data_IF_529297081899
#
_entry.id   IF_529297081899
#
_cell.length_a   1.000
_cell.length_b   1.000
_cell.length_c   1.000
_cell.angle_alpha   90.00
_cell.angle_beta   90.00
_cell.angle_gamma   90.00
#
_symmetry.space_group_name_H-M   'P 1'
#
loop_
_entity.id
_entity.type
_entity.pdbx_description
1 polymer ?
#
# COMPACT_ATOMS: atom_id res chain seq x y z
N UNK A 1 13.53 16.38 -18.42
CA UNK A 1 13.73 16.64 -16.97
C UNK A 1 14.99 15.86 -16.56
N UNK A 2 15.42 15.84 -15.60
CA UNK A 2 16.92 14.53 -15.50
C UNK A 2 16.53 14.24 -14.38
N UNK A 3 16.59 12.71 -14.70
CA UNK A 3 16.55 11.56 -13.26
C UNK A 3 18.11 11.31 -13.37
N UNK A 4 18.58 11.15 -12.07
CA UNK A 4 19.88 10.40 -11.93
C UNK A 4 19.45 9.60 -10.82
N UNK A 5 19.63 7.78 -11.26
CA UNK A 5 19.41 6.40 -11.08
C UNK A 5 20.54 5.82 -11.80
N UNK A 6 21.20 5.34 -9.96
CA UNK A 6 22.82 4.59 -10.36
C UNK A 6 23.78 4.95 -11.04
N UNK A 7 24.10 6.49 -10.34
CA UNK A 7 24.92 7.42 -10.94
C UNK A 7 25.09 7.41 -12.09
N UNK A 8 23.82 7.64 -12.82
CA UNK A 8 23.65 7.57 -14.52
C UNK A 8 22.30 8.87 -14.81
N UNK A 9 23.07 9.82 -14.91
CA UNK A 9 21.74 11.04 -15.38
C UNK A 9 21.01 10.17 -16.51
N UNK A 10 19.58 10.46 -16.59
CA UNK A 10 18.65 9.83 -17.69
C UNK A 10 17.62 11.44 -17.92
N UNK A 11 18.26 11.38 -19.04
CA UNK A 11 16.92 13.31 -19.33
C UNK A 11 15.70 12.10 -20.29
N UNK A 12 14.88 12.42 -19.38
CA UNK A 12 13.73 11.92 -19.40
C UNK A 12 12.13 13.06 -19.29
N UNK A 13 10.99 12.20 -20.15
CA UNK A 13 9.83 13.50 -20.16
C UNK A 13 9.42 13.74 -19.16
N UNK A 14 8.82 15.10 -18.66
CA UNK A 14 8.10 15.53 -17.79
C UNK A 14 6.96 14.32 -17.40
N UNK A 15 6.83 13.73 -16.02
CA UNK A 15 6.16 12.86 -15.23
C UNK A 15 5.94 11.66 -15.47
N UNK A 16 7.39 11.16 -15.96
CA UNK A 16 7.76 10.04 -16.31
C UNK A 16 8.58 9.52 -14.58
N UNK A 17 7.85 8.21 -14.56
CA UNK A 17 7.54 7.03 -13.18
C UNK A 17 9.71 6.72 -13.52
N UNK A 18 9.95 6.24 -12.32
CA UNK A 18 11.17 5.56 -12.28
C UNK A 18 10.94 3.91 -12.68
N UNK A 19 9.64 3.57 -12.52
CA UNK A 19 9.09 1.96 -12.58
C UNK A 19 9.47 2.32 -14.40
N UNK A 20 8.99 2.90 -14.98
CA UNK A 20 8.89 3.24 -16.71
C UNK A 20 10.39 3.34 -16.87
N UNK A 21 11.58 4.04 -16.60
CA UNK A 21 12.49 4.07 -16.52
C UNK A 21 13.42 2.46 -16.27
N UNK A 22 13.19 2.52 -15.34
CA UNK A 22 13.19 1.41 -14.94
C UNK A 22 13.41 0.11 -15.95
N UNK A 23 12.25 -0.50 -15.95
CA UNK A 23 11.79 -0.81 -17.02
C UNK A 23 12.58 -1.14 -18.78
N UNK A 24 12.87 0.50 -18.76
CA UNK A 24 13.34 1.07 -20.70
C UNK A 24 14.83 0.53 -19.90
N UNK A 25 15.80 0.63 -19.37
CA UNK A 25 16.67 0.83 -18.86
C UNK A 25 17.39 -0.96 -18.45
N UNK A 26 16.33 -1.96 -17.90
CA UNK A 26 16.59 -3.23 -16.97
C UNK A 26 15.11 -3.95 -17.60
N UNK A 27 15.17 -3.79 -18.82
CA UNK A 27 13.76 -5.09 -18.91
C UNK A 27 13.29 -6.49 -17.95
N UNK A 28 14.34 -7.13 -17.58
CA UNK A 28 14.69 -8.32 -16.75
C UNK A 28 14.25 -7.88 -15.84
N UNK A 29 15.49 -7.29 -15.03
CA UNK A 29 15.76 -6.87 -13.72
C UNK A 29 14.94 -6.03 -12.63
N UNK A 30 13.91 -5.02 -13.51
CA UNK A 30 13.20 -3.67 -12.73
C UNK A 30 12.31 -4.45 -11.69
N UNK A 31 11.51 -5.39 -12.08
CA UNK A 31 10.65 -6.42 -10.93
C UNK A 31 10.96 -6.38 -9.32
N UNK A 32 12.05 -6.58 -9.67
CA UNK A 32 13.08 -6.53 -8.03
C UNK A 32 12.78 -5.08 -6.97
N UNK A 33 12.39 -4.23 -7.85
CA UNK A 33 12.50 -2.70 -7.22
C UNK A 33 10.40 -2.60 -6.40
N UNK A 34 10.92 -2.32 -5.45
CA UNK A 34 9.77 -2.36 -4.62
C UNK A 34 9.22 -1.11 -4.77
N UNK A 35 9.81 0.53 -4.57
CA UNK A 35 9.29 1.75 -4.06
C UNK A 35 10.42 2.51 -4.41
N UNK A 36 10.53 3.87 -4.86
CA UNK A 36 11.79 4.85 -4.43
C UNK A 36 11.72 5.69 -3.60
N UNK A 37 12.83 6.19 -3.27
CA UNK A 37 13.08 6.97 -2.45
C UNK A 37 14.01 8.25 -2.99
N UNK A 38 13.13 9.04 -3.20
CA UNK A 38 13.49 10.69 -3.45
C UNK A 38 14.62 11.06 -2.60
N UNK A 39 15.06 12.16 -3.31
CA UNK A 39 16.82 13.08 -2.85
C UNK A 39 16.10 13.73 -1.58
N UNK A 40 15.29 13.94 -1.29
CA UNK A 40 14.35 14.62 0.07
C UNK A 40 14.64 13.57 1.18
N UNK A 41 14.86 12.08 0.93
CA UNK A 41 14.27 10.37 1.62
C UNK A 41 12.57 10.66 1.87
N UNK A 42 11.81 11.11 1.22
CA UNK A 42 10.80 10.48 0.93
C UNK A 42 10.51 9.36 0.14
N UNK A 43 9.49 8.83 0.62
CA UNK A 43 9.07 7.76 -0.54
C UNK A 43 7.51 7.59 -1.37
N UNK A 44 7.77 7.14 -2.29
CA UNK A 44 6.97 6.91 -3.05
C UNK A 44 6.59 6.03 -3.89
N UNK A 45 5.07 5.27 -4.79
CA UNK A 45 5.08 4.64 -5.78
C UNK A 45 6.33 3.96 -6.66
N UNK A 46 6.51 2.77 -7.27
CA UNK A 46 7.74 3.09 -8.06
C UNK A 46 7.33 3.47 -9.54
N UNK A 47 5.81 3.55 -9.63
CA UNK A 47 4.97 4.11 -10.73
C UNK A 47 4.45 6.01 -10.32
N UNK A 48 4.67 6.05 -9.93
CA UNK A 48 4.26 7.71 -9.29
C UNK A 48 5.17 8.61 -9.99
N UNK A 49 4.31 9.38 -10.69
CA UNK A 49 4.77 10.30 -11.74
C UNK A 49 5.98 11.38 -10.99
N UNK A 50 7.35 11.89 -11.47
CA UNK A 50 8.21 12.65 -10.46
C UNK A 50 8.04 13.61 -11.17
N UNK A 51 7.74 14.93 -10.98
CA UNK A 51 7.51 16.27 -11.08
C UNK A 51 8.67 17.23 -12.03
N UNK A 52 9.87 16.80 -11.02
CA UNK A 52 11.22 17.46 -11.70
C UNK A 52 12.51 16.96 -11.08
N UNK A 53 13.30 17.43 -11.72
CA UNK A 53 14.89 16.91 -11.96
C UNK A 53 15.75 16.68 -10.44
N UNK A 54 15.62 15.41 -10.19
CA UNK A 54 16.18 14.90 -8.98
C UNK A 54 17.02 13.63 -9.10
N UNK A 55 17.70 13.33 -7.80
CA UNK A 55 18.10 11.62 -7.39
C UNK A 55 17.14 11.19 -6.90
N UNK A 56 17.01 9.63 -7.59
CA UNK A 56 16.00 8.36 -7.37
C UNK A 56 16.64 7.45 -7.11
N UNK A 57 16.57 6.48 -6.19
CA UNK A 57 16.93 5.29 -5.70
C UNK A 57 15.40 4.04 -5.21
N UNK A 58 15.57 3.25 -6.33
CA UNK A 58 14.46 2.34 -6.56
C UNK A 58 15.21 1.25 -5.70
N UNK A 59 14.10 0.82 -4.42
CA UNK A 59 14.36 -0.22 -3.41
C UNK A 59 13.47 -1.28 -3.33
N UNK A 60 14.76 -2.60 -2.99
CA UNK A 60 14.11 -3.65 -3.25
C UNK A 60 13.78 -4.25 -1.41
N UNK A 61 13.39 -5.54 -2.09
CA UNK A 61 12.79 -6.40 -0.72
C UNK A 61 14.32 -6.26 0.84
N UNK A 62 15.59 -6.33 0.14
CA UNK A 62 16.21 -6.01 1.33
C UNK A 62 16.30 -5.22 2.10
N UNK A 63 16.09 -3.70 1.01
CA UNK A 63 16.40 -2.49 1.76
C UNK A 63 14.98 -2.43 2.77
N UNK A 64 15.54 -2.05 4.38
CA UNK A 64 14.57 -1.73 5.20
C UNK A 64 13.51 -0.97 5.10
N UNK A 65 13.30 0.21 4.25
CA UNK A 65 12.25 0.99 3.79
C UNK A 65 11.31 0.02 2.72
N UNK A 66 12.16 -0.89 1.74
CA UNK A 66 11.26 -1.40 0.79
C UNK A 66 10.81 -2.82 1.23
N UNK A 67 11.28 -3.61 2.52
CA UNK A 67 10.50 -4.39 3.52
C UNK A 67 9.73 -3.83 4.01
N UNK A 68 9.38 -2.47 5.21
CA UNK A 68 8.63 -1.77 5.12
C UNK A 68 7.30 -1.69 4.17
N UNK A 69 7.40 -0.98 2.79
CA UNK A 69 6.36 -1.29 1.87
C UNK A 69 6.24 -2.66 1.52
N UNK A 70 7.07 -4.13 1.84
CA UNK A 70 6.09 -4.91 1.19
C UNK A 70 5.20 -5.46 2.77
N UNK A 71 5.47 -5.51 3.66
CA UNK A 71 4.78 -5.74 4.95
C UNK A 71 3.09 -4.49 4.96
N UNK A 72 3.42 -3.25 4.89
CA UNK A 72 2.30 -2.36 4.72
C UNK A 72 1.67 -2.83 3.37
N UNK A 73 1.74 -3.52 2.57
CA UNK A 73 0.83 -4.09 1.24
C UNK A 73 0.11 -4.75 1.88
N UNK A 74 1.29 -5.77 2.42
CA UNK A 74 0.94 -7.43 3.10
C UNK A 74 -0.27 -6.98 3.73
N UNK A 75 -0.70 -5.90 4.90
CA UNK A 75 -1.64 -5.37 5.41
C UNK A 75 -2.95 -5.83 5.14
N UNK A 76 -2.86 -4.69 3.88
CA UNK A 76 -3.98 -4.15 2.99
C UNK A 76 -4.12 -5.10 2.09
N UNK A 77 -3.92 -6.17 2.07
CA UNK A 77 -4.18 -7.01 1.08
C UNK A 77 -5.02 -8.50 1.74
N UNK A 78 -4.28 -8.29 3.64
CA UNK A 78 -5.43 -9.11 4.42
C UNK A 78 -5.88 -8.06 4.67
N UNK A 79 -6.43 -6.69 4.84
CA UNK A 79 -7.97 -6.06 4.64
C UNK A 79 -8.85 -6.50 3.93
N UNK A 80 -8.29 -6.56 2.72
CA UNK A 80 -9.17 -6.71 1.70
C UNK A 80 -9.77 -8.06 1.47
N UNK A 81 -9.02 -9.33 1.95
CA UNK A 81 -9.65 -10.64 1.97
C UNK A 81 -10.75 -10.39 3.41
N UNK A 82 -10.43 -9.87 4.46
CA UNK A 82 -11.63 -10.02 5.64
C UNK A 82 -12.09 -9.19 5.23
N UNK A 83 -12.22 -8.27 4.40
CA UNK A 83 -13.80 -7.25 4.19
C UNK A 83 -14.47 -8.28 2.62
N UNK A 84 -14.15 -9.06 2.17
CA UNK A 84 -14.60 -9.97 1.48
C UNK A 84 -15.57 -11.19 2.08
N UNK A 85 -14.33 -11.78 2.98
CA UNK A 85 -14.97 -12.44 4.03
C UNK A 85 -16.04 -11.98 5.43
N UNK A 86 -15.81 -11.46 6.03
CA UNK A 86 -16.29 -10.63 7.06
C UNK A 86 -16.62 -9.28 6.46
N UNK A 87 -18.02 -8.41 5.96
CA UNK A 87 -17.80 -7.56 5.05
C UNK A 87 -18.05 -6.33 6.37
N UNK A 88 -18.81 -7.12 7.52
CA UNK A 88 -19.71 -5.84 8.61
C UNK A 88 -18.25 -5.83 9.49
N UNK A 89 -16.91 -6.43 9.35
CA UNK A 89 -15.76 -5.90 10.08
C UNK A 89 -14.92 -4.64 9.57
N UNK A 90 -15.30 -3.72 10.99
CA UNK A 90 -14.77 -2.58 10.55
C UNK A 90 -12.85 -1.85 10.75
N UNK A 91 -12.67 -1.64 9.85
CA UNK A 91 -11.26 -1.18 9.69
C UNK A 91 -10.56 -0.18 10.51
N UNK A 92 -9.67 -0.57 11.38
CA UNK A 92 -8.83 0.02 11.77
C UNK A 92 -7.60 0.59 11.69
N UNK A 93 -6.20 0.15 11.96
CA UNK A 93 -5.00 0.26 11.66
C UNK A 93 -4.37 -0.67 11.32
N UNK A 94 -3.36 -0.72 10.00
CA UNK A 94 -2.83 -1.91 9.50
C UNK A 94 -1.53 -1.64 9.28
N UNK A 95 -0.06 -0.80 10.56
CA UNK A 95 0.98 -0.32 10.03
C UNK A 95 1.98 -1.81 9.89
N UNK A 96 2.70 -1.72 8.85
CA UNK A 96 4.39 -2.39 8.92
C UNK A 96 4.72 -2.45 10.51
N UNK A 97 5.36 -3.62 10.85
CA UNK A 97 6.37 -4.18 12.03
C UNK A 97 7.53 -4.53 11.69
N UNK A 98 8.32 -5.30 12.48
CA UNK A 98 9.45 -4.74 11.92
C UNK A 98 10.09 -5.91 11.08
N UNK A 99 8.90 -7.44 11.57
CA UNK A 99 9.39 -8.42 11.21
C UNK A 99 8.28 -9.33 10.28
N UNK A 100 6.54 -8.01 10.03
CA UNK A 100 5.93 -8.41 9.67
C UNK A 100 4.74 -7.67 9.45
N UNK A 101 3.56 -7.94 9.67
CA UNK A 101 2.29 -6.72 9.41
C UNK A 101 0.84 -6.99 10.39
N UNK A 102 0.24 -6.49 10.56
CA UNK A 102 -1.06 -6.65 11.41
C UNK A 102 -2.23 -5.92 10.77
N UNK A 103 -3.17 -6.04 11.15
CA UNK A 103 -4.31 -4.94 11.48
C UNK A 103 -5.43 -5.39 12.40
N UNK A 104 -6.05 -4.19 12.85
CA UNK A 104 -6.83 -4.18 13.86
C UNK A 104 -8.57 -4.07 13.20
N UNK A 105 -8.94 -4.71 13.78
CA UNK A 105 -10.58 -5.15 12.94
C UNK A 105 -11.55 -5.65 14.45
N UNK A 106 -12.74 -3.86 14.41
CA UNK A 106 -13.30 -4.26 15.39
C UNK A 106 -14.49 -5.59 14.59
N UNK A 107 -14.33 -6.57 15.29
CA UNK A 107 -15.78 -7.26 14.79
C UNK A 107 -16.66 -7.75 16.15
N UNK A 108 -18.16 -7.89 15.85
CA UNK A 108 -19.26 -8.47 16.81
C UNK A 108 -18.63 -9.48 17.08
N UNK A 109 -17.98 -10.93 16.59
CA UNK A 109 -17.53 -11.96 17.15
C UNK A 109 -15.96 -12.17 16.88
N UNK A 110 -15.37 -12.08 17.29
CA UNK A 110 -13.97 -12.38 17.02
C UNK A 110 -13.37 -13.73 16.57
N UNK A 111 -12.06 -13.10 15.46
CA UNK A 111 -11.90 -14.14 14.90
C UNK A 111 -11.02 -16.01 15.44
N UNK A 112 -11.10 -16.24 14.59
CA UNK A 112 -10.76 -17.72 14.92
C UNK A 112 -9.63 -18.32 14.61
N UNK A 113 -9.31 -18.96 15.18
CA UNK A 113 -7.88 -20.26 14.27
C UNK A 113 -8.13 -20.67 12.77
N UNK A 114 -9.40 -20.71 12.53
CA UNK A 114 -10.17 -21.35 11.26
C UNK A 114 -10.12 -20.37 10.27
N UNK A 115 -10.43 -19.25 11.15
CA UNK A 115 -10.53 -17.92 10.16
C UNK A 115 -9.68 -17.52 9.53
N UNK A 116 -8.13 -17.45 10.18
CA UNK A 116 -6.77 -17.60 9.62
C UNK A 116 -6.86 -17.93 8.80
N UNK A 117 -7.17 -19.27 8.53
CA UNK A 117 -6.97 -20.08 7.32
C UNK A 117 -7.81 -19.66 6.20
N UNK A 118 -8.89 -19.11 6.38
CA UNK A 118 -9.73 -19.29 5.08
C UNK A 118 -9.44 -17.65 4.59
N UNK A 119 -8.89 -16.26 5.64
CA UNK A 119 -8.59 -15.30 5.18
C UNK A 119 -6.65 -15.64 4.14
N UNK A 120 -5.82 -16.63 4.76
CA UNK A 120 -5.09 -16.77 4.15
C UNK A 120 -5.36 -17.00 2.93
N UNK A 121 -6.11 -17.94 2.52
CA UNK A 121 -6.55 -18.38 1.33
C UNK A 121 -6.98 -17.44 0.40
N UNK A 122 -8.09 -16.58 0.94
CA UNK A 122 -8.68 -15.26 -0.18
C UNK A 122 -7.50 -14.91 0.24
N UNK A 123 -6.57 -14.25 0.60
CA UNK A 123 -5.50 -13.28 0.10
C UNK A 123 -4.39 -13.84 -0.78
N UNK A 124 -4.35 -14.95 -0.95
CA UNK A 124 -3.86 -15.73 -2.21
C UNK A 124 -4.55 -15.80 -3.61
N UNK A 125 -5.92 -15.99 -3.42
CA UNK A 125 -6.68 -15.46 -4.22
C UNK A 125 -6.72 -14.41 -4.94
N UNK A 126 -6.53 -12.95 -4.02
CA UNK A 126 -6.64 -11.67 -4.30
C UNK A 126 -5.30 -11.13 -5.22
N UNK A 127 -4.17 -12.10 -4.19
CA UNK A 127 -2.90 -11.79 -4.75
C UNK A 127 -2.52 -12.25 -6.32
N UNK A 128 -3.40 -13.53 -6.59
CA UNK A 128 -3.25 -13.96 -8.37
C UNK A 128 -4.14 -12.88 -9.25
N UNK A 129 -4.50 -11.99 -8.79
CA UNK A 129 -5.37 -11.31 -9.46
C UNK A 129 -4.35 -10.42 -10.36
N UNK A 130 -3.24 -9.96 -9.91
CA UNK A 130 -2.74 -8.72 -10.33
C UNK A 130 -3.06 -7.62 -10.02
N UNK A 131 -3.04 -7.29 -8.75
CA UNK A 131 -3.94 -5.97 -9.05
C UNK A 131 -2.87 -4.61 -8.24
N UNK A 132 -3.17 -3.98 -9.00
CA UNK A 132 -2.18 -2.49 -8.76
C UNK A 132 -3.07 -1.42 -8.17
N UNK A 133 -2.32 -1.51 -6.84
CA UNK A 133 -2.96 -0.31 -6.46
C UNK A 133 -2.84 1.58 -6.65
N UNK A 134 -3.63 2.13 -6.96
CA UNK A 134 -4.22 2.86 -7.34
C UNK A 134 -4.43 4.34 -6.43
N UNK A 135 -3.09 5.30 -6.12
CA UNK A 135 -3.50 5.89 -4.97
C UNK A 135 -4.35 7.56 -5.81
N UNK A 136 -5.12 8.02 -4.98
CA UNK A 136 -6.10 9.50 -5.45
C UNK A 136 -6.28 9.95 -4.13
N UNK A 137 -6.45 11.62 -4.29
CA UNK A 137 -6.35 12.25 -2.71
C UNK A 137 -8.10 12.51 -2.94
N UNK A 138 -8.74 12.66 -1.99
CA UNK A 138 -10.15 13.42 -1.88
C UNK A 138 -9.86 14.66 -0.87
N UNK A 139 -10.40 16.18 -0.98
CA UNK A 139 -10.99 17.05 -0.05
C UNK A 139 -11.84 16.49 1.00
N UNK A 140 -11.27 16.80 2.19
CA UNK A 140 -11.83 16.32 3.54
C UNK A 140 -13.12 16.07 3.63
N UNK A 141 -14.31 16.81 3.24
CA UNK A 141 -15.76 16.64 3.67
C UNK A 141 -15.75 15.09 2.42
N UNK A 142 -15.10 15.60 1.26
CA UNK A 142 -16.06 14.15 0.51
C UNK A 142 -15.18 12.78 0.96
N UNK A 143 -13.69 12.87 1.41
CA UNK A 143 -12.95 11.70 2.70
C UNK A 143 -14.14 11.40 3.29
N UNK A 144 -14.68 12.08 4.53
CA UNK A 144 -15.94 11.78 5.54
C UNK A 144 -17.30 10.82 4.89
N UNK A 145 -17.47 12.25 3.97
CA UNK A 145 -18.71 10.80 2.80
C UNK A 145 -18.51 9.85 2.49
N UNK A 146 -17.50 9.82 1.81
CA UNK A 146 -17.18 8.54 1.39
C UNK A 146 -16.71 7.32 2.48
N UNK A 147 -16.16 7.41 3.73
CA UNK A 147 -16.16 6.20 4.66
C UNK A 147 -17.08 6.23 5.30
N UNK A 148 -18.21 7.06 5.59
CA UNK A 148 -19.33 7.20 6.18
C UNK A 148 -20.82 6.01 4.95
N UNK A 149 -20.13 6.08 3.80
CA UNK A 149 -20.54 5.73 3.13
C UNK A 149 -20.86 3.88 3.04
N UNK A 150 -19.44 3.99 3.18
CA UNK A 150 -18.71 2.53 3.64
C UNK A 150 -18.81 1.94 4.90
N UNK A 151 -19.43 2.81 5.88
CA UNK A 151 -19.36 2.14 7.43
C UNK A 151 -18.39 2.02 8.14
N UNK A 152 -17.07 2.97 7.90
CA UNK A 152 -16.12 2.43 8.36
C UNK A 152 -15.72 3.85 9.55
N UNK A 153 -16.24 3.67 10.80
CA UNK A 153 -16.39 5.05 11.38
C UNK A 153 -15.16 5.66 11.92
N UNK A 154 -14.06 4.33 12.36
CA UNK A 154 -12.77 4.60 12.50
C UNK A 154 -11.77 5.51 11.80
N UNK A 155 -12.59 4.94 10.36
CA UNK A 155 -11.70 6.13 9.40
C UNK A 155 -12.08 7.17 9.76
N UNK A 156 -13.72 7.40 9.72
CA UNK A 156 -14.20 8.76 9.65
C UNK A 156 -13.18 9.62 11.04
N UNK A 157 -13.26 9.21 12.23
CA UNK A 157 -12.59 9.40 13.33
C UNK A 157 -11.05 9.86 12.73
N UNK A 158 -10.37 9.17 12.25
CA UNK A 158 -9.02 8.86 12.17
C UNK A 158 -9.33 10.28 10.97
N UNK A 159 -10.14 10.71 9.90
CA UNK A 159 -9.50 12.12 9.54
C UNK A 159 -10.25 12.96 9.99
N UNK A 160 -11.15 13.30 10.85
CA UNK A 160 -11.81 14.34 12.21
C UNK A 160 -10.19 14.98 12.65
N UNK A 161 -9.40 13.77 13.35
CA UNK A 161 -8.56 13.89 14.32
C UNK A 161 -7.36 14.63 13.04
N UNK A 162 -7.33 14.15 12.45
CA UNK A 162 -5.72 14.50 11.03
C UNK A 162 -5.79 16.53 11.05
N UNK A 163 -5.17 17.15 11.01
CA UNK A 163 -4.86 18.32 10.74
C UNK A 163 -5.80 19.06 9.49
N UNK A 164 -6.17 20.05 9.38
CA UNK A 164 -7.16 20.40 8.53
C UNK A 164 -6.65 20.52 7.08
N UNK A 165 -5.61 21.28 6.79
CA UNK A 165 -4.38 21.51 5.79
C UNK A 165 -3.78 19.71 5.17
N UNK A 166 -4.23 18.63 6.19
CA UNK A 166 -3.83 17.47 5.47
C UNK A 166 -4.17 16.81 3.99
N UNK A 167 -2.93 16.60 3.46
CA UNK A 167 -3.66 15.75 2.63
C UNK A 167 -3.95 14.51 2.36
N UNK A 168 -5.51 14.57 2.27
CA UNK A 168 -6.17 12.88 2.58
C UNK A 168 -6.03 12.07 1.71
N UNK A 169 -5.20 10.82 1.68
CA UNK A 169 -5.06 10.08 0.71
C UNK A 169 -5.87 8.61 0.61
N UNK A 170 -6.02 8.06 -0.38
CA UNK A 170 -6.65 6.63 -0.70
C UNK A 170 -5.60 5.64 -1.71
N UNK A 171 -5.61 4.40 -0.93
CA UNK A 171 -5.24 3.62 -1.92
C UNK A 171 -6.73 2.29 -2.53
N UNK A 172 -6.69 2.41 -3.70
CA UNK A 172 -7.65 1.83 -4.09
C UNK A 172 -7.15 0.43 -5.19
N UNK A 173 -7.26 -0.73 -4.53
CA UNK A 173 -6.79 -2.16 -4.65
C UNK A 173 -8.05 -3.00 -5.55
N UNK A 174 -8.28 -3.13 -6.40
CA UNK A 174 -9.66 -3.38 -7.04
C UNK A 174 -10.96 -3.15 -6.59
N UNK A 175 -11.30 -4.27 -5.77
CA UNK A 175 -12.62 -3.83 -5.02
C UNK A 175 -13.03 -3.27 -3.52
N UNK A 176 -11.47 -3.21 -3.18
CA UNK A 176 -11.39 -2.26 -1.67
C UNK A 176 -10.56 -1.18 -2.00
N UNK A 177 -10.82 -0.30 -1.24
CA UNK A 177 -10.05 1.38 -1.13
C UNK A 177 -9.86 1.28 0.90
N UNK A 178 -8.72 1.92 0.37
CA UNK A 178 -8.68 2.44 2.41
C UNK A 178 -7.72 3.77 2.53
N UNK A 179 -8.13 4.48 3.65
CA UNK A 179 -7.34 5.48 3.62
C UNK A 179 -6.11 5.64 4.42
N UNK A 180 -4.99 5.71 3.25
CA UNK A 180 -3.78 5.41 3.41
C UNK A 180 -2.77 6.15 3.15
N UNK A 181 -1.75 6.81 3.70
CA UNK A 181 -0.34 7.53 2.92
C UNK A 181 0.15 6.98 2.36
N UNK A 182 -0.25 5.33 2.11
CA UNK A 182 1.04 5.02 1.24
C UNK A 182 3.15 4.42 1.38
N UNK A 183 3.82 4.84 0.55
CA UNK A 183 3.50 3.90 -0.61
C UNK A 183 3.10 2.34 -0.66
N UNK A 184 2.82 1.77 -1.49
CA UNK A 184 2.72 0.58 -1.85
C UNK A 184 3.46 -0.29 -2.97
N UNK A 185 3.11 -1.60 -3.08
CA UNK A 185 3.76 -2.35 -4.07
C UNK A 185 3.23 -2.12 -5.43
N UNK A 186 4.35 -2.12 -6.42
CA UNK A 186 3.56 -1.85 -7.74
C UNK A 186 2.65 -3.02 -7.92
N UNK A 187 1.96 -3.84 -7.23
CA UNK A 187 1.52 -4.86 -7.91
C UNK A 187 1.06 -6.26 -6.77
N UNK A 188 0.09 -6.24 -6.27
CA UNK A 188 -0.39 -7.01 -5.06
C UNK A 188 0.37 -8.61 -5.22
N UNK A 189 0.59 -9.05 -6.63
CA UNK A 189 1.58 -10.35 -6.74
C UNK A 189 2.42 -10.53 -6.69
N UNK A 190 3.19 -9.48 -5.95
CA UNK A 190 4.51 -9.73 -5.61
C UNK A 190 4.84 -9.83 -4.08
N UNK A 191 3.37 -10.94 -3.06
CA UNK A 191 2.88 -10.99 -1.71
C UNK A 191 2.95 -12.72 -2.67
N UNK A 192 4.19 -13.35 -2.75
CA UNK A 192 3.66 -14.72 -2.73
C UNK A 192 3.85 -15.85 -1.88
N UNK A 193 4.36 -15.18 -0.59
CA UNK A 193 4.47 -16.14 0.38
C UNK A 193 4.18 -15.08 1.49
N UNK A 194 3.37 -16.03 2.44
CA UNK A 194 3.14 -14.76 3.70
C UNK A 194 2.03 -16.12 4.82
N UNK A 195 2.46 -15.76 6.29
CA UNK A 195 1.32 -16.94 6.82
C UNK A 195 0.76 -15.89 8.40
N UNK A 196 -0.66 -16.21 8.32
CA UNK A 196 -1.16 -15.56 9.65
C UNK A 196 -0.83 -16.39 10.93
N UNK A 197 -0.15 -16.00 11.75
CA UNK A 197 -0.10 -16.89 13.16
C UNK A 197 -1.01 -16.79 14.27
N UNK A 198 -1.36 -15.57 14.06
CA UNK A 198 -2.09 -15.77 15.35
C UNK A 198 -3.29 -14.46 15.47
N UNK A 199 -4.36 -14.71 16.29
CA UNK A 199 -5.60 -13.36 16.47
C UNK A 199 -5.09 -13.25 18.56
N UNK A 200 -4.93 -11.63 18.64
CA UNK A 200 -5.35 -11.38 19.77
C UNK A 200 -6.56 -10.12 19.54
N UNK A 201 -6.97 -10.53 21.02
CA UNK A 201 -8.45 -9.57 20.97
C UNK A 201 -7.64 -8.35 21.81
N UNK A 202 -8.09 -7.42 21.67
CA UNK A 202 -8.03 -6.02 22.12
C UNK A 202 -8.49 -6.14 23.71
#
# INVERSE_FOLDING_TARGET
>A
MILNLFDKAYEVAENTSVGDLLKAQMPDDWKKYLVVRLEDGTLCDLFSPIAHSQTVTPLTFDDPDGRKVFFHSASHLMAMAVKHLFPEAKLAIGPAIADGFYYDFDTEVPFTMEDLAKIEKEMQRCAKKSIRPRRYTLPRAEAIAYMQGRQEPYKVELIEDLPEDEVLSFYEMGDFTDLCVGPHLPNLSYIKAFKLTHVAGA
#
